data_IF_782496872563
#
_entry.id   IF_782496872563
#
_cell.length_a   1.000
_cell.length_b   1.000
_cell.length_c   1.000
_cell.angle_alpha   90.00
_cell.angle_beta   90.00
_cell.angle_gamma   90.00
#
_symmetry.space_group_name_H-M   'P 1'
#
loop_
_entity.id
_entity.type
_entity.pdbx_description
1 polymer ?
#
# COMPACT_ATOMS: atom_id res chain seq x y z
N UNK A 1 -3.24 -1.54 30.90
CA UNK A 1 -3.23 -0.30 30.46
C UNK A 1 -2.24 -0.14 29.15
N UNK A 2 -1.15 -0.87 28.95
CA UNK A 2 -0.66 -0.71 28.05
C UNK A 2 -1.65 -1.11 26.36
N UNK A 3 -2.47 -1.91 26.38
CA UNK A 3 -3.18 -2.28 25.35
C UNK A 3 -4.57 -1.58 24.90
N UNK A 4 -5.09 -0.91 26.23
CA UNK A 4 -5.71 -0.43 25.42
C UNK A 4 -5.92 1.19 24.75
N UNK A 5 -4.55 1.53 24.90
CA UNK A 5 -3.48 3.06 24.07
C UNK A 5 -3.55 2.17 22.47
N UNK A 6 -3.12 1.10 22.78
CA UNK A 6 -2.14 0.66 21.02
C UNK A 6 -3.99 0.10 20.08
N UNK A 7 -5.29 -0.54 21.14
CA UNK A 7 -6.75 -0.68 20.39
C UNK A 7 -7.26 0.86 19.94
N UNK A 8 -7.07 1.71 20.75
CA UNK A 8 -7.14 3.21 20.40
C UNK A 8 -6.40 3.45 18.87
N UNK A 9 -5.22 3.55 19.16
CA UNK A 9 -3.92 4.06 17.74
C UNK A 9 -4.75 2.93 16.31
N UNK A 10 -5.04 1.74 16.42
CA UNK A 10 -5.38 1.28 15.32
C UNK A 10 -6.35 1.42 14.37
N UNK A 11 -7.70 1.73 15.93
CA UNK A 11 -8.89 2.29 15.07
C UNK A 11 -9.04 3.94 14.33
N UNK A 12 -7.97 4.62 15.13
CA UNK A 12 -7.49 5.98 14.64
C UNK A 12 -6.95 6.15 13.30
N UNK A 13 -5.81 4.91 13.05
CA UNK A 13 -5.56 5.16 11.55
C UNK A 13 -6.38 4.21 10.65
N UNK A 14 -7.23 3.94 10.99
CA UNK A 14 -8.51 3.29 10.31
C UNK A 14 -9.20 4.13 9.53
N UNK A 15 -9.99 4.71 10.73
CA UNK A 15 -10.78 5.83 10.42
C UNK A 15 -10.26 7.13 9.73
N UNK A 16 -8.76 7.42 9.85
CA UNK A 16 -8.16 8.11 9.30
C UNK A 16 -8.30 8.30 7.57
N UNK A 17 -7.77 6.58 7.32
CA UNK A 17 -7.66 5.87 5.40
C UNK A 17 -9.06 6.12 5.34
N UNK A 18 -10.07 5.48 6.24
CA UNK A 18 -11.38 5.28 5.72
C UNK A 18 -12.17 7.10 4.98
N UNK A 19 -11.82 7.64 5.91
CA UNK A 19 -12.38 9.33 6.02
C UNK A 19 -11.34 10.29 4.60
N UNK A 20 -10.48 9.59 4.57
CA UNK A 20 -9.34 10.21 3.04
C UNK A 20 -9.85 8.76 2.34
N UNK A 21 -11.13 8.10 2.05
CA UNK A 21 -11.29 7.61 1.11
C UNK A 21 -10.89 6.18 0.54
N UNK A 22 -10.25 5.47 1.55
CA UNK A 22 -9.79 4.13 1.69
C UNK A 22 -10.61 3.24 1.72
N UNK A 23 -10.77 2.43 0.64
CA UNK A 23 -11.62 1.17 1.05
C UNK A 23 -10.89 -0.10 2.16
N UNK A 24 -9.17 -0.33 1.75
CA UNK A 24 -9.00 -1.28 2.16
C UNK A 24 -8.21 -0.43 3.29
N UNK A 25 -7.43 -1.38 4.84
CA UNK A 25 -7.37 -0.70 5.52
C UNK A 25 -6.92 -2.05 6.55
N UNK A 26 -5.25 -2.72 6.71
CA UNK A 26 -4.58 -3.42 7.26
C UNK A 26 -3.27 -3.13 8.10
N UNK A 27 -3.30 -4.03 9.03
CA UNK A 27 -1.84 -3.83 9.51
C UNK A 27 -1.18 -5.17 9.62
N UNK A 28 0.28 -5.23 9.18
CA UNK A 28 0.85 -6.99 8.87
C UNK A 28 1.66 -6.63 9.89
N UNK A 29 1.75 -8.12 10.73
CA UNK A 29 2.90 -8.17 11.11
C UNK A 29 3.85 -8.62 10.23
N UNK A 30 5.29 -7.99 9.85
CA UNK A 30 6.77 -8.36 9.06
C UNK A 30 7.66 -9.68 9.83
N UNK A 31 7.60 -9.57 10.68
CA UNK A 31 8.47 -10.85 11.65
C UNK A 31 8.86 -11.86 10.95
N UNK A 32 8.20 -12.30 10.04
CA UNK A 32 7.94 -13.87 9.26
C UNK A 32 9.04 -13.41 8.32
N UNK A 33 8.66 -12.26 7.39
CA UNK A 33 9.43 -11.95 6.26
C UNK A 33 10.13 -10.86 6.48
N UNK A 34 10.91 -10.75 7.29
CA UNK A 34 12.46 -9.82 8.14
C UNK A 34 13.32 -9.97 6.79
N UNK A 35 14.02 -11.55 6.40
CA UNK A 35 14.67 -11.97 5.94
C UNK A 35 14.42 -11.66 3.97
N UNK A 36 13.44 -11.76 3.87
CA UNK A 36 12.86 -11.16 2.21
C UNK A 36 12.92 -9.84 2.49
N UNK A 37 12.30 -8.85 3.40
CA UNK A 37 12.50 -7.65 3.01
C UNK A 37 13.83 -7.13 2.98
N UNK A 38 14.60 -7.48 4.02
CA UNK A 38 16.32 -7.22 3.82
C UNK A 38 16.98 -7.47 2.37
N UNK A 39 16.81 -8.28 2.08
CA UNK A 39 17.06 -8.99 0.57
C UNK A 39 16.67 -7.88 -0.59
N UNK A 40 15.32 -7.41 -0.25
CA UNK A 40 14.89 -6.93 -1.54
C UNK A 40 15.51 -5.12 -1.22
N UNK A 41 15.14 -4.65 0.14
CA UNK A 41 15.04 -3.43 0.18
C UNK A 41 16.23 -2.90 1.47
N UNK A 42 17.17 -3.45 1.65
CA UNK A 42 18.18 -4.22 2.46
C UNK A 42 17.88 -3.61 4.29
N UNK A 43 19.01 -3.55 5.07
CA UNK A 43 18.77 -3.83 6.55
C UNK A 43 17.95 -2.82 7.32
N UNK A 44 18.67 -1.94 6.83
CA UNK A 44 17.54 -0.23 7.21
C UNK A 44 16.26 -0.56 7.15
N UNK A 45 15.27 -1.48 6.17
CA UNK A 45 14.10 -1.48 6.16
C UNK A 45 13.62 -2.97 7.18
N UNK A 46 14.26 -4.08 7.14
CA UNK A 46 14.35 -4.84 8.22
C UNK A 46 13.63 -4.22 9.77
N UNK A 47 13.99 -2.90 10.00
CA UNK A 47 14.25 -2.75 10.86
C UNK A 47 12.91 -2.44 11.80
N UNK A 48 11.46 -2.33 10.73
CA UNK A 48 10.43 -1.77 10.70
C UNK A 48 9.40 -3.20 11.05
N UNK A 49 9.16 -3.80 12.22
CA UNK A 49 8.37 -5.26 12.46
C UNK A 49 6.98 -5.00 12.00
N UNK A 50 6.38 -3.95 11.17
CA UNK A 50 5.20 -3.79 10.92
C UNK A 50 4.98 -2.64 9.82
N UNK A 51 3.69 -3.16 9.12
CA UNK A 51 3.41 -2.38 7.93
C UNK A 51 1.86 -2.23 8.26
N UNK A 52 1.37 -0.50 7.69
CA UNK A 52 0.32 -0.29 7.67
C UNK A 52 0.03 -0.17 5.93
N UNK A 53 -1.17 -1.47 5.60
CA UNK A 53 -1.51 -1.10 4.23
C UNK A 53 -2.91 -0.83 3.83
N UNK A 54 -3.25 0.03 2.92
CA UNK A 54 -4.39 0.71 2.58
C UNK A 54 -4.81 0.39 1.26
N UNK A 55 -5.39 0.60 0.98
CA UNK A 55 -5.96 0.73 -1.03
C UNK A 55 -7.30 0.88 -1.42
N UNK A 56 -7.49 1.62 -2.52
CA UNK A 56 -8.75 1.40 -3.03
C UNK A 56 -8.75 0.61 -4.57
N UNK A 57 -10.35 0.37 -4.28
CA UNK A 57 -11.23 -0.09 -5.75
C UNK A 57 -10.90 0.89 -6.32
N UNK A 58 -10.53 0.36 -7.59
CA UNK A 58 -10.41 1.33 -9.16
C UNK A 58 -12.16 1.41 -9.83
N UNK A 59 -12.19 2.71 -10.32
CA UNK A 59 -13.22 2.90 -10.71
C UNK A 59 -13.69 1.62 -12.17
N UNK A 60 -14.81 0.88 -12.28
CA UNK A 60 -15.17 0.37 -12.91
C UNK A 60 -15.11 0.46 -14.47
N UNK A 61 -15.78 1.75 -15.13
CA UNK A 61 -15.75 3.03 -15.88
C UNK A 61 -14.44 3.15 -16.19
N UNK A 62 -12.99 2.86 -15.57
CA UNK A 62 -12.25 3.76 -16.17
C UNK A 62 -11.55 2.04 -16.48
N UNK A 63 -11.40 1.15 -15.40
CA UNK A 63 -11.18 0.32 -15.71
C UNK A 63 -11.20 -1.29 -17.25
N UNK A 64 -13.05 -0.94 -16.99
CA UNK A 64 -13.62 -1.89 -18.00
C UNK A 64 -13.19 -1.39 -19.52
N UNK A 65 -12.83 -0.22 -20.05
CA UNK A 65 -12.13 0.65 -21.47
C UNK A 65 -10.88 -0.48 -21.60
N UNK A 66 -10.33 -0.65 -21.17
CA UNK A 66 -9.28 -2.02 -21.17
C UNK A 66 -9.39 -2.60 -22.04
N UNK A 67 -10.31 -3.38 -22.56
CA UNK A 67 -10.79 -4.16 -23.38
C UNK A 67 -10.44 -3.36 -24.95
N UNK A 68 -10.54 -2.51 -25.04
CA UNK A 68 -10.52 -1.58 -26.05
C UNK A 68 -8.84 -1.30 -26.10
N UNK A 69 -7.86 -1.80 -25.75
CA UNK A 69 -6.45 -1.63 -25.47
C UNK A 69 -5.70 -1.38 -26.79
N UNK A 70 -6.41 -1.13 -28.14
CA UNK A 70 -5.89 -0.47 -29.35
C UNK A 70 -6.33 1.12 -29.71
N UNK A 71 -7.34 1.40 -28.65
CA UNK A 71 -7.66 2.82 -28.73
C UNK A 71 -7.07 3.61 -27.49
N UNK A 72 -6.17 4.88 -28.10
CA UNK A 72 -5.22 5.95 -27.38
C UNK A 72 -5.93 6.26 -26.34
N UNK A 73 -7.54 6.47 -26.44
CA UNK A 73 -7.88 7.19 -25.33
C UNK A 73 -8.80 6.85 -24.06
N UNK A 74 -8.94 5.26 -24.41
CA UNK A 74 -9.08 4.14 -23.67
C UNK A 74 -7.70 4.01 -22.74
N UNK A 75 -6.30 3.87 -23.13
CA UNK A 75 -4.97 3.90 -22.51
C UNK A 75 -4.72 4.74 -21.62
N UNK A 76 -4.96 6.29 -22.54
CA UNK A 76 -3.90 7.72 -21.84
C UNK A 76 -5.17 7.96 -20.29
N UNK A 77 -6.68 7.94 -21.03
CA UNK A 77 -7.11 7.79 -19.56
C UNK A 77 -7.04 6.81 -18.51
N UNK A 78 -7.08 5.57 -18.44
CA UNK A 78 -6.41 4.69 -17.77
C UNK A 78 -4.89 4.85 -17.27
N UNK A 79 -4.43 5.12 -18.34
CA UNK A 79 -3.02 5.78 -17.28
C UNK A 79 -2.90 6.78 -16.67
N UNK A 80 -3.51 7.64 -16.92
CA UNK A 80 -3.85 9.12 -16.04
C UNK A 80 -4.87 8.76 -14.85
N UNK A 81 -5.80 8.33 -15.00
CA UNK A 81 -5.85 7.65 -13.89
C UNK A 81 -5.59 7.27 -12.71
N UNK A 82 -5.17 5.96 -13.15
CA UNK A 82 -4.00 5.37 -11.87
C UNK A 82 -3.00 6.20 -11.81
N UNK A 83 -1.83 6.98 -12.62
CA UNK A 83 -0.55 7.19 -12.39
C UNK A 83 -0.86 8.80 -11.71
N UNK A 84 -1.78 9.84 -12.29
CA UNK A 84 -1.81 10.94 -11.62
C UNK A 84 -3.16 11.28 -10.93
N UNK A 85 -3.95 10.33 -10.43
CA UNK A 85 -5.34 10.54 -9.74
C UNK A 85 -4.69 9.73 -8.22
N UNK A 86 -4.96 8.39 -8.54
CA UNK A 86 -5.06 7.41 -7.60
C UNK A 86 -3.49 7.14 -6.73
N UNK A 87 -2.24 7.15 -7.75
CA UNK A 87 -1.24 7.10 -7.09
C UNK A 87 -1.16 8.65 -6.02
N UNK A 88 -0.73 9.69 -6.72
CA UNK A 88 -0.73 10.66 -5.84
C UNK A 88 -1.86 10.65 -4.45
N UNK A 89 -3.20 9.93 -4.75
CA UNK A 89 -4.07 9.94 -3.42
C UNK A 89 -3.58 8.48 -2.38
N UNK A 90 -3.08 7.77 -3.15
CA UNK A 90 -2.26 6.80 -1.71
C UNK A 90 -1.03 6.80 -1.39
N UNK A 91 -0.04 8.00 -1.82
CA UNK A 91 1.01 8.52 -1.05
C UNK A 91 0.47 9.32 0.04
N UNK A 92 -0.81 10.22 -0.29
CA UNK A 92 -0.86 11.66 0.62
C UNK A 92 -2.02 10.90 2.03
N UNK A 93 -2.36 9.66 1.62
CA UNK A 93 -2.93 9.05 2.79
C UNK A 93 -1.48 8.55 3.57
N UNK A 94 -0.65 7.65 2.62
CA UNK A 94 0.32 7.13 3.81
C UNK A 94 1.23 8.31 4.55
N UNK A 95 1.06 9.45 3.86
CA UNK A 95 1.37 10.73 4.51
C UNK A 95 1.18 10.69 5.72
N UNK A 96 -0.14 11.15 5.67
CA UNK A 96 -1.32 11.44 6.86
C UNK A 96 -0.77 10.19 7.88
N UNK A 97 -0.66 9.09 7.37
CA UNK A 97 -1.14 7.54 8.37
C UNK A 97 0.82 8.05 9.32
N UNK A 98 1.92 8.15 8.48
CA UNK A 98 2.71 8.16 8.94
C UNK A 98 2.92 9.77 10.10
N UNK A 99 2.32 10.58 9.74
CA UNK A 99 2.34 11.65 10.47
C UNK A 99 1.50 11.41 11.89
N UNK A 100 0.58 10.93 11.72
CA UNK A 100 -0.68 10.23 13.01
C UNK A 100 0.54 8.93 13.80
N UNK A 101 1.29 8.30 13.52
CA UNK A 101 2.15 6.88 13.79
C UNK A 101 3.20 7.98 14.64
N UNK A 102 3.91 9.19 13.93
CA UNK A 102 4.64 9.96 14.59
C UNK A 102 4.54 10.56 16.21
N UNK A 103 3.31 11.36 15.65
CA UNK A 103 2.50 12.01 17.13
C UNK A 103 2.50 10.91 18.02
N UNK A 104 1.98 9.61 17.99
CA UNK A 104 2.11 8.60 18.63
C UNK A 104 3.35 8.22 19.15
N UNK A 105 4.75 8.48 18.72
CA UNK A 105 5.45 7.83 19.25
C UNK A 105 6.09 6.98 18.47
N UNK A 106 5.78 6.44 17.11
CA UNK A 106 5.96 5.96 16.20
C UNK A 106 7.28 6.22 15.10
N UNK A 107 8.09 5.46 14.58
CA UNK A 107 8.90 6.14 13.31
C UNK A 107 8.45 5.19 12.50
N UNK A 108 8.02 5.95 11.38
CA UNK A 108 7.04 5.42 9.95
C UNK A 108 8.38 5.09 8.90
N UNK A 109 8.47 4.32 7.85
CA UNK A 109 9.02 4.52 6.28
C UNK A 109 7.45 4.70 5.45
N UNK A 110 7.54 5.84 4.73
CA UNK A 110 6.40 5.88 3.71
C UNK A 110 7.12 4.80 2.48
N UNK A 111 6.46 3.83 1.77
CA UNK A 111 6.58 3.39 0.59
C UNK A 111 5.96 3.99 -0.15
N UNK A 112 6.35 4.31 -1.59
CA UNK A 112 5.97 5.17 -2.42
C UNK A 112 5.07 4.38 -3.54
N UNK A 113 3.89 4.75 -4.00
CA UNK A 113 3.21 4.19 -4.95
C UNK A 113 4.12 4.34 -6.27
N UNK A 114 4.10 3.15 -7.12
CA UNK A 114 4.23 2.99 -8.47
C UNK A 114 5.87 3.27 -8.60
N UNK A 115 6.85 3.41 -7.49
CA UNK A 115 8.39 3.95 -7.31
C UNK A 115 9.02 2.63 -8.10
N UNK A 116 9.69 2.63 -9.02
CA UNK A 116 10.75 1.84 -9.31
C UNK A 116 12.25 2.60 -8.55
N UNK A 117 12.68 1.46 -8.22
CA UNK A 117 13.76 2.00 -7.59
C UNK A 117 15.53 1.08 -8.10
N UNK A 118 14.75 -0.14 -8.62
CA UNK A 118 15.96 -1.00 -9.89
C UNK A 118 15.15 -1.09 -10.98
N UNK A 119 15.36 -0.35 -11.95
CA UNK A 119 14.61 -1.02 -13.67
C UNK A 119 15.40 -2.07 -14.27
N UNK A 120 16.56 -2.70 -13.40
CA UNK A 120 16.81 -4.11 -14.06
C UNK A 120 16.16 -5.22 -13.91
N UNK A 121 15.35 -4.68 -12.33
CA UNK A 121 14.93 -6.34 -11.32
C UNK A 121 13.27 -5.89 -11.66
N UNK A 122 12.95 -4.31 -11.85
CA UNK A 122 11.54 -3.43 -11.67
C UNK A 122 10.88 -3.99 -10.55
N UNK A 123 11.74 -3.90 -9.21
CA UNK A 123 11.48 -3.63 -7.98
C UNK A 123 11.47 -2.54 -7.54
N UNK A 124 10.32 -2.09 -6.75
CA UNK A 124 10.15 -0.84 -5.42
C UNK A 124 11.31 -1.27 -4.17
N UNK A 125 10.93 -0.24 -3.41
CA UNK A 125 11.81 -0.08 -2.10
C UNK A 125 11.21 -1.59 -1.45
N UNK A 126 10.13 -1.52 -1.46
CA UNK A 126 9.20 -2.43 -0.47
C UNK A 126 7.78 -3.54 -1.21
N UNK A 127 7.82 -4.66 -1.16
CA UNK A 127 6.41 -5.17 -1.92
C UNK A 127 5.24 -4.96 -0.97
N UNK A 128 4.30 -3.91 -1.81
CA UNK A 128 3.33 -3.53 -1.22
C UNK A 128 2.16 -4.48 -0.81
N UNK A 129 2.24 -5.92 -2.35
CA UNK A 129 1.55 -6.74 -2.17
C UNK A 129 1.80 -8.04 -0.88
N UNK A 130 3.05 -8.05 -0.33
CA UNK A 130 3.59 -8.62 0.65
C UNK A 130 2.83 -8.05 1.89
N UNK A 131 2.94 -6.72 1.75
CA UNK A 131 2.26 -5.82 3.51
C UNK A 131 0.77 -6.25 3.47
N UNK A 132 0.00 -6.49 2.66
CA UNK A 132 -1.49 -6.41 1.89
C UNK A 132 -2.13 -7.77 2.15
N UNK A 133 -0.91 -8.79 1.56
CA UNK A 133 -1.23 -10.30 1.92
C UNK A 133 -0.99 -10.20 3.69
N UNK A 134 -0.06 -10.09 4.45
CA UNK A 134 -0.08 -10.42 5.72
C UNK A 134 -1.34 -9.43 6.53
N UNK A 135 -1.54 -8.48 6.12
CA UNK A 135 -2.43 -7.50 6.91
C UNK A 135 -3.79 -8.57 6.65
N UNK A 136 -3.76 -9.21 5.84
CA UNK A 136 -5.34 -10.04 5.61
C UNK A 136 -6.16 -9.71 4.64
N UNK A 137 -5.82 -8.41 3.54
CA UNK A 137 -6.44 -8.17 2.73
C UNK A 137 -6.55 -9.01 1.50
N UNK A 138 -5.92 -9.90 1.50
CA UNK A 138 -6.04 -10.70 0.19
C UNK A 138 -5.15 -11.82 0.08
N UNK A 139 -4.84 -12.43 -1.00
CA UNK A 139 -3.55 -13.41 -1.10
C UNK A 139 -2.89 -13.09 -2.38
N UNK A 140 -1.49 -14.00 -2.45
CA UNK A 140 -0.96 -12.95 -3.98
C UNK A 140 -1.32 -14.60 -4.98
N UNK A 141 -2.14 -14.16 -6.17
CA UNK A 141 -2.61 -15.02 -7.51
C UNK A 141 -1.36 -15.63 -8.35
N UNK A 142 -1.89 -16.57 -9.00
CA UNK A 142 -1.01 -17.02 -10.07
C UNK A 142 -0.13 -15.45 -11.27
N UNK A 143 -0.89 -14.63 -11.29
CA UNK A 143 -0.93 -13.43 -11.89
C UNK A 143 0.21 -12.80 -11.40
N UNK A 144 0.64 -12.74 -9.79
CA UNK A 144 1.33 -12.35 -9.32
C UNK A 144 1.06 -11.04 -7.99
N UNK A 145 -0.50 -10.84 -8.72
CA UNK A 145 -0.96 -9.46 -8.30
C UNK A 145 -1.59 -9.90 -6.67
N UNK A 146 -2.18 -9.22 -5.76
CA UNK A 146 -3.17 -8.79 -4.99
C UNK A 146 -4.65 -9.57 -5.06
N UNK A 147 -5.28 -10.68 -5.22
CA UNK A 147 -6.66 -10.71 -5.22
C UNK A 147 -7.36 -10.50 -3.64
N UNK A 148 -8.09 -9.61 -3.35
CA UNK A 148 -8.87 -9.20 -2.95
C UNK A 148 -10.25 -9.63 -2.69
N UNK A 149 -11.30 -10.24 -1.41
CA UNK A 149 -11.79 -10.98 -1.56
C UNK A 149 -13.36 -9.90 -1.52
#
# INVERSE_FOLDING_TARGET
MKDIGKVNLRGKLESLAKDMGATYFGIADLTSARQRISEQGGEFLAQFPRAVSHGFVLTDGVVNTLVHHKNITALNNYWYYVYQIVNPRLDSISLMLAQSLDKAGFQAFVVPSSQTVDRTKLTGVFSHKLAAHLAGLGWVGKSALLITP
#
